data_IF_059964083373
#
_entry.id   IF_059964083373
#
_cell.length_a   1.000
_cell.length_b   1.000
_cell.length_c   1.000
_cell.angle_alpha   90.00
_cell.angle_beta   90.00
_cell.angle_gamma   90.00
#
_symmetry.space_group_name_H-M   'P 1'
#
loop_
_entity.id
_entity.type
_entity.pdbx_description
1 polymer ?
#
# COMPACT_ATOMS: atom_id res chain seq x y z
N UNK A 1 -1.00 12.31 -11.99
CA UNK A 1 -2.24 11.82 -10.94
C UNK A 1 -2.18 12.73 -9.58
N UNK A 2 -3.35 12.16 -8.74
CA UNK A 2 -3.54 12.81 -7.43
C UNK A 2 -4.73 12.08 -6.55
N UNK A 3 -3.92 11.03 -5.45
CA UNK A 3 -4.91 10.75 -4.97
C UNK A 3 -5.31 11.30 -3.75
N UNK A 4 -6.71 11.59 -3.25
CA UNK A 4 -7.27 11.60 -1.77
C UNK A 4 -7.40 10.50 -0.90
N UNK A 5 -7.23 10.35 -0.18
CA UNK A 5 -7.86 9.44 1.13
C UNK A 5 -8.59 10.06 2.66
N UNK A 6 -10.12 9.76 2.76
CA UNK A 6 -10.59 10.47 3.86
C UNK A 6 -11.44 9.39 4.73
N UNK A 7 -11.91 9.82 5.83
CA UNK A 7 -12.48 8.89 6.28
C UNK A 7 -11.61 8.17 7.39
N UNK A 8 -12.61 7.81 8.64
CA UNK A 8 -11.96 6.96 9.95
C UNK A 8 -12.07 5.42 9.81
N UNK A 9 -11.12 5.16 10.84
CA UNK A 9 -11.34 3.39 11.13
C UNK A 9 -12.70 2.72 11.59
N UNK A 10 -13.13 3.55 12.43
CA UNK A 10 -14.69 3.28 12.73
C UNK A 10 -15.85 4.73 12.22
N UNK A 11 -15.55 5.32 11.67
CA UNK A 11 -16.09 6.15 10.59
C UNK A 11 -17.42 6.05 9.73
N UNK A 12 -17.93 6.69 9.21
CA UNK A 12 -19.21 5.86 8.64
C UNK A 12 -18.49 5.46 6.83
N UNK A 13 -17.75 5.46 6.59
CA UNK A 13 -17.12 5.08 5.48
C UNK A 13 -15.98 5.91 5.19
N UNK A 14 -15.21 4.93 3.98
CA UNK A 14 -13.82 5.35 3.80
C UNK A 14 -14.17 5.89 2.60
N UNK A 15 -13.56 7.25 1.83
CA UNK A 15 -13.14 8.15 0.87
C UNK A 15 -12.14 7.70 -0.23
N UNK A 16 -12.19 7.86 -1.18
CA UNK A 16 -11.24 7.85 -2.19
C UNK A 16 -11.79 9.24 -3.57
N UNK A 17 -10.68 9.65 -3.94
CA UNK A 17 -11.05 10.79 -5.10
C UNK A 17 -9.55 10.41 -5.59
N UNK A 18 -9.57 9.98 -6.92
CA UNK A 18 -8.36 9.99 -8.02
C UNK A 18 -9.09 11.60 -9.01
N UNK A 19 -7.72 12.44 -9.04
CA UNK A 19 -7.63 12.87 -9.83
C UNK A 19 -6.41 12.57 -11.19
N UNK A 20 -6.37 13.17 -12.62
CA UNK A 20 -5.93 12.91 -13.48
C UNK A 20 -6.14 11.33 -14.55
N UNK A 21 -7.07 10.93 -14.04
CA UNK A 21 -6.99 9.86 -14.92
C UNK A 21 -7.55 9.93 -16.63
N UNK A 22 -7.18 9.59 -17.48
CA UNK A 22 -7.53 9.88 -19.00
C UNK A 22 -8.87 8.89 -19.00
N UNK A 23 -9.32 9.81 -20.05
CA UNK A 23 -10.49 9.18 -20.53
C UNK A 23 -10.60 7.91 -21.28
N UNK A 24 -11.45 7.24 -21.20
CA UNK A 24 -11.71 5.96 -21.86
C UNK A 24 -11.23 4.43 -21.48
N UNK A 25 -10.50 4.89 -20.21
CA UNK A 25 -9.98 3.57 -19.57
C UNK A 25 -11.36 2.61 -19.16
N UNK A 26 -11.44 1.45 -19.51
CA UNK A 26 -12.54 0.52 -18.56
C UNK A 26 -12.50 -0.06 -17.82
N UNK A 27 -13.15 0.17 -16.91
CA UNK A 27 -13.16 -0.32 -15.44
C UNK A 27 -14.23 -0.79 -14.64
N UNK A 28 -13.86 -2.71 -14.23
CA UNK A 28 -14.55 -3.49 -14.03
C UNK A 28 -14.54 -3.60 -12.29
N UNK A 29 -15.92 -2.89 -12.09
CA UNK A 29 -16.26 -3.27 -10.37
C UNK A 29 -15.69 -4.74 -9.38
N UNK A 30 -15.98 -5.87 -10.47
CA UNK A 30 -16.01 -6.58 -9.70
C UNK A 30 -14.08 -6.79 -9.31
N UNK A 31 -13.76 -6.44 -10.76
CA UNK A 31 -12.17 -6.70 -9.68
C UNK A 31 -11.61 -5.72 -8.85
N UNK A 32 -12.30 -4.60 -8.75
CA UNK A 32 -11.92 -3.75 -7.61
C UNK A 32 -12.50 -4.68 -6.37
N UNK A 33 -13.77 -5.29 -6.53
CA UNK A 33 -14.23 -5.98 -5.51
C UNK A 33 -13.45 -7.27 -4.86
N UNK A 34 -12.73 -7.27 -5.94
CA UNK A 34 -12.06 -9.17 -5.53
C UNK A 34 -10.55 -8.80 -4.95
N UNK A 35 -10.25 -7.45 -5.32
CA UNK A 35 -8.73 -7.45 -4.42
C UNK A 35 -8.95 -6.39 -3.05
N UNK A 36 -10.36 -6.09 -2.81
CA UNK A 36 -10.27 -5.38 -1.55
C UNK A 36 -11.20 -6.61 -0.49
N UNK A 37 -11.44 -8.11 -1.64
CA UNK A 37 -11.61 -9.38 -0.95
C UNK A 37 -9.86 -10.02 -0.58
N UNK A 38 -9.45 -9.97 -1.27
CA UNK A 38 -7.62 -9.98 -1.14
C UNK A 38 -7.22 -9.80 -0.26
N UNK A 39 -7.39 -8.46 0.04
CA UNK A 39 -6.63 -7.97 0.99
C UNK A 39 -7.48 -8.22 2.56
N UNK A 40 -8.62 -8.93 2.30
CA UNK A 40 -9.20 -9.19 3.44
C UNK A 40 -8.83 -10.84 4.26
N UNK A 41 -7.81 -11.49 3.27
CA UNK A 41 -7.35 -12.44 3.54
C UNK A 41 -6.44 -13.10 4.21
N UNK A 42 -6.17 -14.35 4.36
CA UNK A 42 -5.03 -14.71 4.73
C UNK A 42 -4.44 -15.22 6.77
N UNK A 43 -3.75 -16.08 6.95
CA UNK A 43 -3.43 -17.13 8.24
C UNK A 43 -3.01 -15.66 9.04
N UNK A 44 -3.83 -16.08 10.44
CA UNK A 44 -3.63 -15.06 11.50
C UNK A 44 -4.18 -13.76 11.50
N UNK A 45 -5.16 -13.67 10.47
CA UNK A 45 -6.19 -12.49 10.93
C UNK A 45 -6.60 -12.29 12.07
N UNK A 46 -7.43 -11.14 12.13
CA UNK A 46 -8.01 -11.00 13.04
C UNK A 46 -9.10 -11.04 13.61
N UNK A 47 -10.30 -10.75 14.39
CA UNK A 47 -11.96 -11.05 14.53
C UNK A 47 -12.93 -9.82 13.54
N UNK A 48 -11.62 -8.90 13.70
CA UNK A 48 -12.39 -7.53 12.77
C UNK A 48 -12.69 -8.26 11.17
N UNK A 49 -11.71 -8.76 10.48
CA UNK A 49 -11.86 -9.01 9.25
C UNK A 49 -13.31 -9.86 9.00
N UNK A 50 -14.07 -10.50 10.13
CA UNK A 50 -15.43 -11.13 9.70
C UNK A 50 -16.46 -10.70 9.44
N UNK A 51 -16.21 -9.15 10.03
CA UNK A 51 -17.58 -7.87 10.49
C UNK A 51 -17.86 -7.68 8.94
N UNK A 52 -16.63 -7.00 8.30
CA UNK A 52 -16.28 -6.00 7.45
C UNK A 52 -16.36 -6.79 5.46
N UNK A 53 -17.05 -6.36 5.01
CA UNK A 53 -17.23 -6.57 3.53
C UNK A 53 -17.11 -6.28 2.94
N UNK A 54 -15.51 -5.26 2.80
CA UNK A 54 -15.33 -4.57 1.61
C UNK A 54 -15.97 -4.38 0.21
N UNK A 55 -16.83 -3.61 0.03
CA UNK A 55 -16.90 -2.86 -1.39
C UNK A 55 -17.05 -1.77 -1.97
N UNK A 56 -16.74 -1.26 -3.03
CA UNK A 56 -16.76 -0.35 -3.92
C UNK A 56 -17.62 0.41 -4.08
N UNK A 57 -18.17 1.43 -3.57
CA UNK A 57 -19.47 2.58 -4.82
C UNK A 57 -18.73 3.89 -5.35
N UNK A 58 -18.67 3.02 -6.81
CA UNK A 58 -18.72 4.83 -7.16
C UNK A 58 -19.29 5.77 -7.35
N UNK A 59 -19.43 7.11 -7.13
CA UNK A 59 -19.79 8.06 -7.17
C UNK A 59 -19.92 8.93 -7.95
N UNK A 60 -18.38 8.85 -9.04
CA UNK A 60 -18.28 10.33 -10.30
C UNK A 60 -17.20 9.59 -10.58
N UNK A 61 -16.79 9.99 -11.83
CA UNK A 61 -15.85 10.03 -12.73
C UNK A 61 -15.96 8.72 -14.03
N UNK A 62 -16.60 8.01 -13.96
CA UNK A 62 -16.95 7.00 -14.78
C UNK A 62 -18.77 7.13 -15.35
N UNK A 63 -18.98 6.89 -16.70
CA UNK A 63 -19.96 6.39 -17.30
C UNK A 63 -19.96 5.33 -18.19
N UNK A 64 -20.51 4.24 -18.21
CA UNK A 64 -20.86 2.78 -19.07
C UNK A 64 -19.47 2.30 -18.43
N UNK A 65 -19.36 2.49 -17.72
CA UNK A 65 -17.75 1.41 -17.17
C UNK A 65 -16.33 2.14 -17.29
N UNK A 66 -16.18 3.25 -18.33
CA UNK A 66 -15.40 4.14 -18.28
C UNK A 66 -15.20 4.78 -18.07
N UNK A 67 -13.89 5.60 -17.69
CA UNK A 67 -13.35 7.17 -17.03
C UNK A 67 -13.71 8.05 -18.01
N UNK A 68 -13.61 9.37 -18.05
CA UNK A 68 -14.13 10.45 -18.40
C UNK A 68 -13.47 11.92 -18.42
N UNK A 69 -12.28 11.63 -17.40
CA UNK A 69 -11.37 12.51 -17.56
C UNK A 69 -11.46 13.13 -16.23
N UNK A 70 -12.95 13.51 -15.57
CA UNK A 70 -13.23 13.73 -14.55
C UNK A 70 -12.74 13.35 -13.41
N UNK A 71 -12.66 14.11 -12.00
CA UNK A 71 -12.19 13.24 -10.96
C UNK A 71 -13.37 12.17 -10.40
N UNK A 72 -12.87 10.38 -10.23
CA UNK A 72 -13.24 9.67 -9.90
C UNK A 72 -13.35 9.63 -8.23
N UNK A 73 -14.80 9.60 -7.97
CA UNK A 73 -15.00 9.45 -6.07
C UNK A 73 -15.41 8.13 -6.04
N UNK A 74 -15.42 7.65 -5.02
CA UNK A 74 -15.49 6.27 -4.19
C UNK A 74 -16.00 6.25 -2.68
N UNK A 75 -16.86 5.59 -1.84
CA UNK A 75 -16.23 5.28 -1.23
C UNK A 75 -17.03 3.67 -0.88
N UNK A 76 -16.14 3.36 0.30
CA UNK A 76 -16.40 1.74 1.19
C UNK A 76 -17.21 2.20 2.49
N UNK A 77 -17.79 1.47 2.67
CA UNK A 77 -18.71 1.18 3.89
C UNK A 77 -17.84 1.04 5.16
N UNK A 78 -18.16 1.10 6.14
CA UNK A 78 -17.39 0.53 7.49
C UNK A 78 -18.61 0.10 7.63
N UNK A 79 -18.54 -1.42 8.09
CA UNK A 79 -19.99 -1.70 8.75
C UNK A 79 -20.10 -1.85 10.19
N UNK A 80 -19.03 -1.79 10.71
CA UNK A 80 -19.12 -2.05 12.08
C UNK A 80 -19.28 -0.09 12.69
N UNK A 81 -19.87 0.69 11.80
CA UNK A 81 -19.96 2.02 11.99
C UNK A 81 -21.37 2.47 13.05
N UNK A 82 -22.38 1.24 12.53
CA UNK A 82 -23.48 1.21 13.24
C UNK A 82 -23.12 1.16 15.07
N UNK A 83 -22.18 0.19 15.08
CA UNK A 83 -21.87 0.09 16.92
C UNK A 83 -21.11 1.62 17.12
N UNK A 84 -20.69 2.50 16.48
CA UNK A 84 -19.97 3.41 16.80
C UNK A 84 -20.67 5.01 16.28
N UNK A 85 -21.91 4.99 15.98
CA UNK A 85 -22.68 6.63 15.91
C UNK A 85 -22.54 7.10 17.06
N UNK A 86 -22.70 6.39 18.20
CA UNK A 86 -22.97 7.47 19.52
C UNK A 86 -21.22 8.53 19.50
N UNK A 87 -20.39 7.61 19.47
CA UNK A 87 -18.88 8.02 19.68
C UNK A 87 -17.98 8.56 18.35
N UNK A 88 -18.52 8.59 17.14
CA UNK A 88 -17.74 8.70 16.18
C UNK A 88 -18.86 9.74 14.69
N UNK A 89 -20.16 10.03 15.37
CA UNK A 89 -21.07 10.89 14.47
C UNK A 89 -20.10 12.44 13.80
N UNK A 90 -19.92 13.05 13.09
CA UNK A 90 -19.50 14.40 13.04
C UNK A 90 -19.75 15.54 13.76
N UNK A 91 -21.41 15.48 14.07
CA UNK A 91 -21.60 16.46 14.72
C UNK A 91 -22.24 16.10 16.28
N UNK A 92 -22.51 15.10 16.38
CA UNK A 92 -22.80 14.96 18.26
C UNK A 92 -22.11 13.54 18.56
N UNK A 93 -20.77 13.16 17.74
CA UNK A 93 -19.88 12.27 18.62
C UNK A 93 -19.62 12.28 19.43
N UNK A 94 -20.15 11.14 20.84
CA UNK A 94 -18.52 11.92 21.80
C UNK A 94 -17.41 11.01 22.09
N UNK A 95 -16.99 11.39 21.37
CA UNK A 95 -15.49 10.46 20.84
C UNK A 95 -15.00 9.67 22.42
N UNK A 96 -14.88 11.19 23.39
CA UNK A 96 -14.51 10.55 24.57
C UNK A 96 -14.43 9.76 25.83
N UNK A 97 -16.08 9.26 25.46
CA UNK A 97 -16.48 8.30 26.47
C UNK A 97 -15.97 6.90 25.45
N UNK A 98 -14.94 7.01 24.54
CA UNK A 98 -13.96 5.94 23.82
C UNK A 98 -12.85 6.32 24.05
N UNK A 99 -12.20 7.35 24.58
CA UNK A 99 -11.01 7.81 24.59
C UNK A 99 -10.31 6.72 25.08
N UNK A 100 -8.86 7.27 24.16
CA UNK A 100 -7.31 5.95 23.99
C UNK A 100 -6.89 6.72 25.26
N UNK A 101 -6.42 6.64 26.45
CA UNK A 101 -5.69 6.73 26.99
C UNK A 101 -4.13 5.95 27.08
N UNK A 102 -4.41 4.87 27.26
CA UNK A 102 -3.02 4.00 27.12
C UNK A 102 -2.24 3.90 25.53
N UNK A 103 -1.67 4.83 25.80
CA UNK A 103 -0.67 4.74 24.11
C UNK A 103 0.20 3.56 23.71
N UNK A 104 -0.20 3.15 22.27
CA UNK A 104 -0.03 1.96 22.17
C UNK A 104 1.78 2.20 21.86
N UNK A 105 3.25 1.55 22.31
CA UNK A 105 4.22 1.87 21.27
C UNK A 105 4.57 0.94 20.09
N UNK A 106 5.26 1.85 19.31
CA UNK A 106 5.46 1.59 17.90
C UNK A 106 3.72 2.08 16.86
N UNK A 107 3.17 2.60 17.69
CA UNK A 107 2.01 3.22 16.65
C UNK A 107 2.25 4.65 16.87
N UNK A 108 1.32 5.63 15.67
CA UNK A 108 1.56 7.24 15.93
C UNK A 108 0.81 8.17 17.26
N UNK A 109 0.12 7.13 18.07
CA UNK A 109 -0.46 7.74 19.30
C UNK A 109 -0.18 8.37 20.30
N UNK A 110 1.28 8.45 20.88
CA UNK A 110 1.42 9.62 20.83
C UNK A 110 2.21 10.72 20.69
N UNK A 111 2.80 10.84 19.55
CA UNK A 111 3.25 11.41 18.79
C UNK A 111 2.08 12.04 18.07
N UNK A 112 0.96 11.57 17.63
CA UNK A 112 -0.37 12.35 17.46
C UNK A 112 -0.68 13.31 18.36
N UNK A 113 -1.05 12.47 19.38
CA UNK A 113 -1.89 13.90 20.31
C UNK A 113 -0.84 14.79 21.06
N UNK A 114 0.40 14.86 20.72
CA UNK A 114 1.23 15.82 21.02
C UNK A 114 1.03 16.92 20.35
N UNK A 115 1.32 16.11 18.38
CA UNK A 115 1.43 17.20 17.65
C UNK A 115 0.06 17.74 16.93
N UNK A 116 -1.20 16.98 17.31
CA UNK A 116 -2.56 17.87 16.70
C UNK A 116 -3.32 18.37 18.40
N UNK A 117 -2.41 18.37 19.51
CA UNK A 117 -3.07 18.82 20.43
C UNK A 117 -4.31 18.03 21.17
N UNK A 118 -4.75 16.70 20.93
CA UNK A 118 -6.00 16.18 21.34
C UNK A 118 -5.74 15.72 23.07
N UNK A 119 -5.19 16.20 23.72
CA UNK A 119 -5.09 16.11 25.22
C UNK A 119 -4.72 14.59 25.50
N UNK A 120 -5.17 13.97 26.24
CA UNK A 120 -5.35 12.92 26.84
C UNK A 120 -5.74 11.70 26.00
N UNK A 121 -6.14 12.29 24.84
CA UNK A 121 -6.95 11.42 24.07
C UNK A 121 -6.56 10.82 22.40
N UNK A 122 -5.77 9.32 22.37
CA UNK A 122 -5.36 8.95 21.50
C UNK A 122 -6.45 8.55 20.42
N UNK A 123 -7.59 8.55 20.67
CA UNK A 123 -8.59 7.94 19.56
C UNK A 123 -8.95 8.48 18.12
N UNK A 124 -8.53 10.19 18.51
CA UNK A 124 -8.85 10.43 16.81
C UNK A 124 -7.51 10.03 15.78
N UNK A 125 -6.49 9.98 16.79
CA UNK A 125 -4.79 9.57 16.16
C UNK A 125 -5.34 7.92 15.60
N UNK A 126 -5.90 7.44 16.41
CA UNK A 126 -6.01 5.90 16.16
C UNK A 126 -6.87 5.61 15.16
N UNK A 127 -7.86 6.52 14.72
CA UNK A 127 -8.90 6.14 13.73
C UNK A 127 -8.17 6.56 11.81
N UNK A 128 -7.60 8.18 12.14
CA UNK A 128 -6.84 8.28 10.99
C UNK A 128 -5.51 7.22 10.57
N UNK A 129 -4.77 6.91 11.69
CA UNK A 129 -3.96 6.13 11.58
C UNK A 129 -4.09 4.86 11.33
N UNK A 130 -4.89 4.27 11.31
CA UNK A 130 -5.15 3.08 10.83
C UNK A 130 -5.10 1.98 9.63
N UNK A 131 -4.55 1.25 9.47
CA UNK A 131 -3.88 0.20 8.53
C UNK A 131 -5.63 0.16 7.95
N UNK A 132 -6.92 0.83 8.27
CA UNK A 132 -8.29 0.60 7.63
C UNK A 132 -8.12 1.29 6.41
N UNK A 133 -7.28 2.24 5.98
CA UNK A 133 -7.27 3.60 5.51
C UNK A 133 -6.69 2.97 4.19
N UNK A 134 -5.58 1.55 4.38
CA UNK A 134 -5.08 0.55 3.06
C UNK A 134 -6.29 0.53 2.44
N UNK A 135 -7.47 0.20 2.61
CA UNK A 135 -8.41 -0.35 1.83
C UNK A 135 -8.87 0.67 0.53
N UNK A 136 -8.84 1.59 0.75
CA UNK A 136 -9.16 2.78 -0.28
C UNK A 136 -7.98 2.59 -1.10
N UNK A 137 -6.82 2.99 -0.91
CA UNK A 137 -5.51 2.44 -1.51
C UNK A 137 -5.51 1.48 -2.51
N UNK A 138 -6.58 0.56 -1.79
CA UNK A 138 -5.95 -0.68 -2.74
C UNK A 138 -7.25 -0.89 -3.58
N UNK A 139 -8.79 -0.09 -3.55
CA UNK A 139 -9.53 0.43 -4.07
C UNK A 139 -8.74 1.16 -5.48
N UNK A 140 -8.41 2.12 -5.09
CA UNK A 140 -7.63 3.07 -6.49
C UNK A 140 -6.65 2.27 -6.89
N UNK A 141 -5.73 1.50 -6.20
CA UNK A 141 -4.57 0.82 -7.28
C UNK A 141 -5.13 -0.30 -7.81
N UNK A 142 -6.49 -0.89 -7.82
CA UNK A 142 -7.16 -1.80 -8.53
C UNK A 142 -7.44 -1.25 -9.88
N UNK A 143 -8.02 0.29 -9.65
CA UNK A 143 -8.39 1.72 -11.03
C UNK A 143 -6.96 1.48 -11.39
N UNK A 144 -5.70 1.18 -10.80
CA UNK A 144 -4.52 2.07 -12.33
C UNK A 144 -3.82 0.49 -12.49
N UNK A 145 -4.35 -0.44 -11.91
CA UNK A 145 -3.94 -1.82 -12.16
C UNK A 145 -4.47 -2.22 -13.42
N UNK A 146 -6.11 -1.32 -13.84
CA UNK A 146 -6.87 -1.92 -15.15
C UNK A 146 -6.17 -0.58 -16.19
N UNK A 147 -5.65 0.27 -15.74
CA UNK A 147 -5.26 1.40 -16.20
C UNK A 147 -3.84 0.98 -16.78
N UNK A 148 -3.30 0.46 -16.06
CA UNK A 148 -1.94 0.00 -16.79
C UNK A 148 -1.72 -1.59 -17.46
N UNK A 149 -3.01 -1.91 -17.35
CA UNK A 149 -2.84 -3.46 -17.85
C UNK A 149 -3.07 -3.17 -19.59
N UNK A 150 -4.29 -2.23 -19.74
CA UNK A 150 -4.71 -1.48 -21.09
C UNK A 150 -3.47 -0.95 -21.63
N UNK A 151 -2.04 -0.53 -21.11
CA UNK A 151 -0.91 -0.63 -22.02
C UNK A 151 -0.02 -1.62 -21.83
N UNK A 152 -0.48 -3.02 -21.33
CA UNK A 152 0.64 -4.13 -21.24
C UNK A 152 1.55 -3.75 -20.10
N UNK A 153 1.60 -3.17 -19.16
CA UNK A 153 2.24 -3.45 -17.43
C UNK A 153 1.33 -4.04 -16.82
N UNK A 154 1.77 -4.75 -16.43
CA UNK A 154 1.15 -5.69 -14.89
C UNK A 154 1.58 -5.72 -13.82
N UNK A 155 1.42 -5.84 -12.70
CA UNK A 155 2.33 -6.15 -11.30
C UNK A 155 1.37 -7.01 -10.32
N UNK A 156 2.64 -7.82 -10.02
CA UNK A 156 2.46 -9.01 -9.43
C UNK A 156 3.28 -9.08 -7.94
N UNK A 157 2.53 -9.64 -6.95
CA UNK A 157 3.18 -9.72 -5.71
C UNK A 157 3.15 -10.93 -4.76
N UNK A 158 4.29 -10.77 -4.50
CA UNK A 158 4.81 -12.15 -3.69
C UNK A 158 4.69 -12.14 -1.63
N UNK A 159 4.77 -12.76 -0.92
CA UNK A 159 5.76 -12.98 0.34
C UNK A 159 6.92 -13.49 0.37
N UNK A 160 7.60 -13.22 1.08
CA UNK A 160 9.60 -13.59 1.06
C UNK A 160 9.08 -14.55 2.32
N UNK A 161 9.13 -13.87 3.23
CA UNK A 161 9.82 -14.05 4.86
C UNK A 161 8.13 -13.38 5.41
N UNK A 162 8.20 -14.46 6.79
CA UNK A 162 7.50 -13.94 7.69
C UNK A 162 8.35 -14.57 8.83
N UNK A 163 8.15 -13.48 9.82
CA UNK A 163 8.80 -13.52 11.34
C UNK A 163 10.37 -13.92 11.25
N UNK A 164 10.85 -13.75 10.01
CA UNK A 164 12.48 -14.37 9.61
C UNK A 164 12.57 -15.61 8.78
N UNK A 165 11.33 -15.91 8.92
CA UNK A 165 11.05 -17.39 7.90
C UNK A 165 11.22 -17.15 6.80
N UNK A 166 11.91 -17.52 5.35
CA UNK A 166 11.70 -17.65 4.30
C UNK A 166 10.91 -19.25 3.53
N UNK A 167 10.97 -20.18 4.44
CA UNK A 167 10.09 -21.71 3.73
C UNK A 167 8.44 -21.09 3.95
N UNK A 168 7.87 -21.42 3.04
CA UNK A 168 6.41 -21.26 2.79
C UNK A 168 6.10 -22.12 3.55
N UNK A 169 6.08 -23.15 3.68
CA UNK A 169 5.76 -24.35 4.63
C UNK A 169 5.89 -24.57 5.81
N UNK A 170 6.17 -23.53 6.45
CA UNK A 170 6.48 -23.48 8.07
C UNK A 170 5.70 -22.19 8.51
N UNK A 171 5.16 -21.07 7.81
CA UNK A 171 4.72 -19.84 7.61
C UNK A 171 3.80 -20.05 8.76
N UNK A 172 2.66 -20.74 8.18
CA UNK A 172 1.69 -21.19 9.50
C UNK A 172 1.32 -21.77 10.72
N UNK A 173 2.47 -22.44 10.98
CA UNK A 173 3.34 -22.68 12.01
C UNK A 173 3.87 -21.85 12.81
N UNK A 174 5.08 -21.09 12.47
CA UNK A 174 5.29 -19.83 12.95
C UNK A 174 4.07 -18.59 13.42
N UNK A 175 3.03 -18.29 12.27
CA UNK A 175 2.13 -17.63 12.79
C UNK A 175 1.17 -18.00 14.45
N UNK A 176 1.08 -19.30 14.34
CA UNK A 176 0.27 -20.12 15.76
C UNK A 176 1.53 -20.14 16.81
N UNK A 177 3.05 -20.15 16.20
CA UNK A 177 3.21 -19.67 17.70
C UNK A 177 3.54 -18.48 18.35
N UNK A 178 3.51 -17.69 17.47
CA UNK A 178 3.57 -16.20 17.35
C UNK A 178 1.69 -15.78 18.20
N UNK A 179 1.02 -16.57 17.97
CA UNK A 179 -0.49 -16.60 17.96
C UNK A 179 -0.80 -16.91 19.92
N UNK A 180 0.22 -18.48 20.03
CA UNK A 180 0.50 -18.55 21.33
C UNK A 180 0.96 -18.05 22.22
N UNK A 181 2.08 -17.16 21.96
CA UNK A 181 2.81 -16.41 23.10
C UNK A 181 1.75 -14.96 23.10
N UNK A 182 0.98 -14.57 22.23
CA UNK A 182 0.01 -13.31 22.22
C UNK A 182 0.80 -12.39 21.85
N UNK A 183 1.89 -12.96 20.41
CA UNK A 183 2.75 -11.76 19.51
C UNK A 183 2.07 -11.88 18.41
N UNK A 184 3.08 -10.88 17.28
CA UNK A 184 2.81 -10.18 16.10
C UNK A 184 3.96 -10.30 15.15
N UNK A 185 3.42 -10.79 14.25
CA UNK A 185 4.87 -11.53 13.36
C UNK A 185 5.18 -9.87 11.87
N UNK A 186 5.97 -9.39 11.44
CA UNK A 186 6.34 -8.87 10.20
C UNK A 186 7.08 -9.79 9.45
N UNK A 187 7.35 -9.19 8.19
CA UNK A 187 7.89 -9.70 7.34
C UNK A 187 8.19 -9.33 5.45
N UNK A 188 8.68 -9.83 5.18
CA UNK A 188 9.14 -9.17 3.70
C UNK A 188 7.91 -9.81 2.70
N UNK A 189 7.87 -8.46 1.67
CA UNK A 189 7.35 -9.18 0.35
C UNK A 189 7.48 -8.72 -0.60
N UNK A 190 7.97 -8.99 -1.92
CA UNK A 190 8.29 -8.81 -3.54
C UNK A 190 7.07 -8.71 -4.09
N UNK A 191 6.85 -7.35 -5.53
CA UNK A 191 6.42 -5.96 -5.99
C UNK A 191 7.02 -6.63 -6.99
N UNK A 192 6.82 -6.80 -8.20
CA UNK A 192 7.30 -7.19 -9.36
C UNK A 192 6.15 -6.37 -10.89
N UNK A 193 7.08 -5.24 -11.16
CA UNK A 193 6.19 -4.52 -12.21
C UNK A 193 6.54 -5.29 -13.24
N UNK A 194 5.81 -6.07 -14.25
CA UNK A 194 5.93 -6.34 -15.94
C UNK A 194 6.11 -5.33 -17.24
N UNK A 195 6.76 -5.52 -18.01
CA UNK A 195 6.70 -4.39 -19.12
C UNK A 195 6.42 -3.22 -19.37
N UNK A 196 7.32 -2.49 -18.49
CA UNK A 196 7.69 -1.09 -18.29
C UNK A 196 8.65 -0.95 -19.31
N UNK A 197 8.19 0.25 -20.30
CA UNK A 197 8.38 1.21 -21.25
C UNK A 197 9.60 1.85 -20.96
N UNK A 198 10.64 2.03 -21.72
CA UNK A 198 11.98 2.40 -21.08
C UNK A 198 12.20 3.56 -21.19
N UNK A 199 12.85 4.38 -19.94
CA UNK A 199 12.48 5.63 -19.87
C UNK A 199 11.88 6.61 -19.00
N UNK A 200 10.94 5.46 -18.01
CA UNK A 200 10.12 6.06 -17.23
C UNK A 200 10.79 6.76 -16.02
N UNK A 201 10.67 7.91 -15.88
CA UNK A 201 11.35 8.75 -14.64
C UNK A 201 12.29 9.63 -15.41
N UNK A 202 13.55 9.62 -14.57
CA UNK A 202 14.47 10.98 -15.16
C UNK A 202 15.16 10.98 -14.28
N UNK A 203 16.74 11.02 -14.88
CA UNK A 203 17.81 11.46 -14.30
C UNK A 203 18.38 12.67 -14.33
N UNK A 204 17.24 13.97 -14.91
CA UNK A 204 17.32 15.13 -15.12
C UNK A 204 17.68 15.79 -13.36
N UNK A 205 16.83 15.52 -12.43
CA UNK A 205 16.94 15.89 -11.21
C UNK A 205 16.25 14.75 -10.41
N UNK A 206 16.82 14.89 -8.79
CA UNK A 206 16.94 14.25 -7.89
C UNK A 206 15.09 13.54 -7.97
N UNK A 207 14.21 14.53 -7.52
CA UNK A 207 12.88 14.46 -7.43
C UNK A 207 12.11 14.20 -8.27
N UNK A 208 12.57 13.58 -9.65
CA UNK A 208 12.05 13.19 -10.47
C UNK A 208 12.81 11.78 -10.74
N UNK A 209 13.47 11.06 -9.87
CA UNK A 209 13.81 9.59 -10.00
C UNK A 209 12.83 8.43 -9.72
N UNK A 210 12.88 7.97 -10.47
CA UNK A 210 11.82 6.24 -10.40
C UNK A 210 11.89 5.59 -9.07
N UNK A 211 13.23 5.49 -8.83
CA UNK A 211 13.37 4.57 -7.62
C UNK A 211 13.18 5.46 -6.58
N UNK A 212 13.30 6.79 -6.77
CA UNK A 212 13.16 7.43 -4.94
C UNK A 212 11.24 7.87 -5.07
N UNK A 213 10.52 8.00 -6.05
CA UNK A 213 9.21 8.15 -6.29
C UNK A 213 8.05 6.71 -5.76
N UNK A 214 8.81 5.56 -6.53
CA UNK A 214 8.47 4.09 -5.86
C UNK A 214 8.33 4.25 -4.54
N UNK A 215 9.81 4.57 -3.45
CA UNK A 215 10.26 4.47 -2.43
C UNK A 215 8.98 5.10 -1.42
N UNK A 216 9.13 6.23 -1.64
CA UNK A 216 8.52 7.41 -1.43
C UNK A 216 6.93 6.58 -1.20
N UNK A 217 6.15 6.23 -2.46
CA UNK A 217 4.71 5.83 -1.94
C UNK A 217 4.54 4.45 -1.65
N UNK A 218 5.74 4.01 -1.71
CA UNK A 218 5.55 2.13 -0.60
C UNK A 218 6.03 2.36 0.65
N UNK A 219 6.98 3.27 0.88
CA UNK A 219 7.50 3.63 2.41
C UNK A 219 6.48 4.07 2.93
N UNK A 220 5.46 4.97 2.71
CA UNK A 220 4.15 5.40 2.76
C UNK A 220 3.08 4.26 3.14
N UNK A 221 3.21 2.92 3.13
CA UNK A 221 2.42 1.84 3.88
C UNK A 221 2.28 1.88 5.40
N UNK A 222 1.01 1.93 6.29
CA UNK A 222 1.89 1.51 7.04
C UNK A 222 2.40 0.31 7.66
N UNK A 223 3.18 0.48 8.91
CA UNK A 223 3.92 -0.62 8.83
C UNK A 223 5.34 -0.89 8.22
N UNK A 224 5.47 -0.48 6.78
CA UNK A 224 6.79 -0.22 5.77
C UNK A 224 7.79 0.48 7.01
N UNK A 225 9.25 -0.54 6.88
CA UNK A 225 10.49 0.63 6.87
C UNK A 225 11.50 0.22 6.34
N UNK A 226 11.26 -0.84 5.33
CA UNK A 226 12.42 -0.63 4.02
C UNK A 226 11.77 -1.04 2.79
N UNK A 227 11.83 -0.25 1.82
CA UNK A 227 11.79 -0.84 0.32
C UNK A 227 13.24 -0.59 -0.42
N UNK A 228 13.37 -1.87 -1.20
CA UNK A 228 15.02 -1.96 -1.55
C UNK A 228 13.99 -2.24 -3.21
N UNK A 229 15.16 -1.82 -4.21
CA UNK A 229 15.07 -2.04 -5.65
C UNK A 229 15.89 -2.54 -6.39
N UNK A 230 15.60 -3.82 -6.72
CA UNK A 230 16.41 -4.85 -7.25
C UNK A 230 17.17 -6.07 -5.99
N UNK A 231 18.58 -6.26 -5.69
CA UNK A 231 19.35 -6.88 -5.17
C UNK A 231 19.04 -5.85 -3.89
N UNK A 232 18.61 -4.63 -3.83
CA UNK A 232 18.49 -4.18 -2.59
C UNK A 232 19.96 -4.28 -1.68
N UNK A 233 19.95 -3.97 -0.10
CA UNK A 233 20.90 -4.00 0.59
C UNK A 233 22.31 -4.92 0.05
N UNK A 234 21.44 -6.17 -0.59
CA UNK A 234 22.67 -7.20 -0.72
C UNK A 234 23.26 -6.54 -1.72
N UNK A 235 23.51 -5.37 -2.61
CA UNK A 235 24.50 -4.85 -3.72
C UNK A 235 25.31 -3.54 -2.62
N UNK A 236 25.42 -4.02 -1.62
CA UNK A 236 26.29 -3.57 -0.17
C UNK A 236 27.22 -4.28 -0.27
N UNK A 237 27.41 -5.34 -0.44
CA UNK A 237 28.00 -6.81 0.18
C UNK A 237 28.87 -7.09 -1.50
N UNK A 238 28.73 -6.16 -2.74
CA UNK A 238 29.06 -7.07 -4.13
C UNK A 238 29.95 -6.24 -4.15
N UNK A 239 30.67 -6.95 -5.50
CA UNK A 239 31.96 -6.13 -6.30
C UNK A 239 31.11 -5.47 -7.54
N UNK A 240 31.52 -4.48 -7.84
CA UNK A 240 30.73 -3.75 -9.15
C UNK A 240 30.89 -4.93 -10.25
N UNK A 241 31.87 -5.30 -10.56
CA UNK A 241 31.74 -7.03 -11.43
C UNK A 241 30.81 -7.52 -11.55
N UNK A 242 30.16 -7.63 -10.15
CA UNK A 242 29.33 -8.90 -9.49
C UNK A 242 27.39 -8.26 -9.83
N UNK A 243 27.67 -7.25 -9.30
CA UNK A 243 26.67 -5.89 -8.93
C UNK A 243 25.89 -5.48 -10.37
N UNK A 244 27.02 -4.96 -11.03
CA UNK A 244 26.21 -4.23 -12.54
C UNK A 244 25.35 -5.35 -13.44
N UNK A 245 24.61 -5.23 -14.28
CA UNK A 245 24.24 -5.64 -15.05
C UNK A 245 24.66 -5.74 -16.38
N UNK A 246 25.27 -6.39 -16.93
CA UNK A 246 26.05 -6.31 -18.65
C UNK A 246 25.34 -6.37 -19.60
N UNK A 247 25.10 -5.31 -20.55
CA UNK A 247 24.29 -5.11 -21.32
C UNK A 247 25.25 -5.56 -23.44
N UNK A 248 24.52 -6.41 -23.34
CA UNK A 248 24.47 -7.48 -24.38
C UNK A 248 24.02 -7.32 -26.03
N UNK A 249 24.09 -7.06 -26.87
CA UNK A 249 23.46 -7.00 -27.99
C UNK A 249 21.73 -7.02 -28.53
N UNK A 250 21.50 -8.47 -27.28
CA UNK A 250 20.26 -9.18 -27.37
C UNK A 250 19.46 -8.90 -25.90
N UNK A 251 19.86 -7.68 -25.07
CA UNK A 251 19.61 -7.27 -23.88
C UNK A 251 20.68 -8.30 -22.76
N UNK A 252 19.90 -7.73 -21.55
CA UNK A 252 20.42 -8.07 -20.17
C UNK A 252 20.58 -9.47 -20.12
N UNK A 253 21.24 -9.91 -19.71
CA UNK A 253 21.11 -11.35 -18.99
C UNK A 253 20.88 -11.71 -17.39
N UNK A 254 21.31 -10.52 -16.93
CA UNK A 254 20.55 -10.06 -14.94
C UNK A 254 19.68 -9.28 -14.70
N UNK A 255 19.10 -8.76 -13.87
CA UNK A 255 18.19 -7.91 -13.60
C UNK A 255 18.72 -7.43 -11.84
N UNK A 256 20.10 -7.14 -11.57
CA UNK A 256 20.35 -7.26 -9.91
C UNK A 256 19.72 -5.29 -9.69
N UNK A 257 19.90 -4.23 -11.07
CA UNK A 257 19.30 -3.68 -10.69
C UNK A 257 17.91 -3.38 -10.26
N UNK A 258 17.16 -4.53 -10.77
CA UNK A 258 15.49 -4.61 -10.56
C UNK A 258 14.73 -3.27 -11.58
N UNK A 259 15.39 -2.88 -12.58
CA UNK A 259 14.75 -2.29 -13.35
C UNK A 259 14.71 -1.10 -13.95
N UNK A 260 15.40 -0.80 -12.61
CA UNK A 260 16.13 0.80 -12.92
C UNK A 260 17.44 1.01 -12.64
N UNK A 261 17.82 2.38 -13.61
CA UNK A 261 19.12 2.63 -14.02
C UNK A 261 19.20 4.18 -13.92
N UNK A 262 20.17 5.00 -12.83
CA UNK A 262 19.91 5.97 -12.56
C UNK A 262 18.85 7.02 -12.49
N UNK A 263 17.63 6.24 -12.26
CA UNK A 263 16.49 6.92 -11.79
C UNK A 263 15.41 6.97 -13.05
N UNK A 264 15.81 5.81 -14.09
CA UNK A 264 14.16 5.43 -15.18
C UNK A 264 14.67 4.34 -15.03
N UNK A 265 13.36 3.81 -15.85
CA UNK A 265 13.11 2.08 -16.08
C UNK A 265 14.57 1.75 -17.23
N UNK A 266 14.38 0.67 -17.46
CA UNK A 266 15.36 0.16 -18.23
C UNK A 266 14.96 -0.72 -18.84
N UNK A 267 13.54 -1.06 -19.13
CA UNK A 267 13.21 -2.09 -19.84
C UNK A 267 12.84 -3.22 -19.33
N UNK A 268 13.80 -3.25 -18.20
CA UNK A 268 13.40 -5.35 -17.73
C UNK A 268 12.03 -4.94 -16.42
N UNK A 269 11.89 -6.21 -15.73
CA UNK A 269 10.65 -6.08 -14.65
C UNK A 269 11.47 -5.07 -13.59
N UNK A 270 10.70 -4.43 -12.87
CA UNK A 270 10.91 -3.39 -12.01
C UNK A 270 10.57 -4.39 -10.42
N UNK A 271 11.84 -4.20 -9.73
CA UNK A 271 11.71 -5.72 -8.68
C UNK A 271 12.07 -4.80 -7.32
N UNK A 272 10.62 -4.82 -6.54
CA UNK A 272 10.91 -4.20 -5.30
C UNK A 272 10.47 -5.08 -4.43
N UNK A 273 11.21 -5.03 -3.34
CA UNK A 273 10.73 -5.57 -1.75
C UNK A 273 10.74 -4.45 -1.01
N UNK A 274 9.74 -4.65 0.37
CA UNK A 274 9.29 -4.16 1.20
C UNK A 274 9.12 -4.98 2.21
N UNK A 275 9.79 -4.14 3.80
CA UNK A 275 9.80 -4.55 4.98
C UNK A 275 8.93 -3.98 5.82
N UNK A 276 7.74 -4.74 6.33
CA UNK A 276 6.87 -4.80 7.11
C UNK A 276 7.87 -4.86 8.46
N UNK A 277 7.48 -4.02 9.57
CA UNK A 277 7.59 -4.31 11.04
C UNK A 277 6.33 -5.19 11.55
N UNK A 278 6.31 -5.66 12.62
CA UNK A 278 5.05 -6.55 13.60
C UNK A 278 3.82 -5.49 13.70
N UNK A 279 2.94 -5.83 13.84
CA UNK A 279 1.32 -5.01 14.51
C UNK A 279 1.98 -4.59 15.76
N UNK A 280 1.96 -3.15 16.26
CA UNK A 280 2.11 -2.74 17.42
C UNK A 280 1.35 -3.08 18.17
N UNK A 281 -0.36 -3.68 17.85
CA UNK A 281 -1.24 -3.83 18.90
C UNK A 281 -1.18 -5.40 19.24
N UNK A 282 -0.48 -5.72 20.50
CA UNK A 282 -0.34 -7.61 20.77
C UNK A 282 -1.37 -8.13 21.86
N UNK A 283 -1.73 -9.05 21.82
CA UNK A 283 -2.41 -9.54 23.09
C UNK A 283 -1.49 -9.41 24.54
N UNK A 284 -0.23 -10.06 24.09
CA UNK A 284 0.63 -9.85 25.41
C UNK A 284 0.48 -8.34 25.71
N UNK A 285 0.26 -7.46 24.99
CA UNK A 285 0.68 -6.40 25.37
C UNK A 285 2.35 -5.79 26.09
N UNK A 286 2.25 -4.27 25.67
CA UNK A 286 3.80 -4.01 25.80
C UNK A 286 3.73 -2.74 26.77
N UNK A 287 4.50 -2.57 27.91
CA UNK A 287 5.05 -1.11 28.79
C UNK A 287 4.44 -0.04 28.23
N UNK A 288 3.56 0.90 28.61
CA UNK A 288 3.26 2.17 28.26
C UNK A 288 3.08 3.18 29.20
N UNK A 289 2.59 4.12 29.16
CA UNK A 289 2.30 5.12 30.10
C UNK A 289 0.46 6.04 29.44
N UNK A 290 -0.38 5.58 30.67
CA UNK A 290 -1.48 6.60 30.50
C UNK A 290 -1.35 7.32 30.84
N UNK A 291 -1.24 8.41 29.68
CA UNK A 291 -1.71 9.72 29.17
C UNK A 291 -2.22 10.91 29.80
N UNK A 292 -3.24 10.71 30.71
CA UNK A 292 -3.87 10.96 30.97
C UNK A 292 -3.44 11.36 33.12
N UNK A 293 -3.18 10.10 33.15
CA UNK A 293 -2.67 9.86 34.76
C UNK A 293 -1.41 10.15 35.02
N UNK A 294 -0.16 9.24 33.64
CA UNK A 294 0.78 9.56 34.04
C UNK A 294 1.68 8.55 34.35
N UNK A 295 0.41 7.41 34.98
CA UNK A 295 0.75 5.90 35.21
C UNK A 295 1.35 4.70 34.49
N UNK A 296 2.13 3.89 35.02
CA UNK A 296 2.80 3.27 33.74
C UNK A 296 1.59 2.03 33.92
N UNK A 297 1.14 1.73 32.58
CA UNK A 297 0.12 0.66 32.33
C UNK A 297 0.76 -0.37 31.19
N UNK A 298 -0.01 -1.41 31.15
CA UNK A 298 0.18 -2.31 29.96
C UNK A 298 -0.76 -1.83 28.52
N UNK A 299 -0.21 -1.95 27.18
CA UNK A 299 -1.32 -1.43 26.28
C UNK A 299 -1.28 -2.72 25.77
N UNK A 300 -2.48 -3.49 25.76
CA UNK A 300 -2.79 -5.09 25.01
C UNK A 300 -4.62 -4.64 24.08
N UNK A 301 -4.05 -5.30 23.17
CA UNK A 301 -5.32 -5.65 22.22
C UNK A 301 -6.14 -6.88 21.62
N UNK A 302 -6.89 -7.71 22.33
CA UNK A 302 -7.00 -8.88 22.11
C UNK A 302 -7.41 -9.39 21.01
N UNK A 303 -8.30 -8.34 20.17
CA UNK A 303 -8.62 -8.47 18.56
C UNK A 303 -7.24 -8.09 17.72
N UNK A 304 -6.57 -7.86 17.70
CA UNK A 304 -5.17 -7.78 17.16
C UNK A 304 -5.01 -8.93 16.03
N UNK A 305 -4.85 -8.46 14.80
CA UNK A 305 -4.03 -9.29 13.60
C UNK A 305 -2.41 -9.63 14.40
N UNK A 306 -2.37 -11.28 13.90
CA UNK A 306 -0.89 -11.93 14.39
C UNK A 306 -0.05 -11.43 12.78
N UNK A 307 -0.40 -11.43 11.99
CA UNK A 307 0.36 -11.42 11.12
C UNK A 307 -0.62 -10.51 9.80
N UNK A 308 -0.30 -9.94 8.94
CA UNK A 308 -0.97 -9.26 7.48
C UNK A 308 -0.06 -9.58 6.67
N UNK A 309 1.37 -9.85 6.83
CA UNK A 309 2.42 -10.06 5.71
C UNK A 309 1.87 -11.05 4.40
N UNK A 310 1.01 -12.34 4.83
CA UNK A 310 0.89 -13.40 3.96
C UNK A 310 0.31 -12.97 2.79
N UNK A 311 -1.15 -11.92 2.99
CA UNK A 311 -1.67 -11.73 1.88
C UNK A 311 -2.19 -9.98 1.57
N UNK A 312 -2.64 -9.47 2.81
CA UNK A 312 -2.77 -8.13 2.61
C UNK A 312 -1.35 -7.03 2.76
N UNK A 313 -0.80 -7.54 3.56
CA UNK A 313 0.43 -6.50 2.39
C UNK A 313 1.18 -6.53 1.00
N UNK A 314 1.07 -7.64 0.90
CA UNK A 314 1.29 -8.43 -0.96
C UNK A 314 0.20 -7.18 -1.64
N UNK A 315 -1.03 -7.27 -1.51
CA UNK A 315 -2.22 -6.52 -2.09
C UNK A 315 -1.98 -5.12 -2.37
N UNK A 316 -2.25 -4.77 -1.06
CA UNK A 316 -1.48 -3.30 -0.40
C UNK A 316 -0.58 -2.64 -0.97
N UNK A 317 0.69 -3.47 -1.23
CA UNK A 317 1.69 -2.98 -2.01
C UNK A 317 1.40 -3.05 -3.50
N UNK A 318 1.14 -4.10 -4.07
CA UNK A 318 0.75 -4.12 -5.55
C UNK A 318 -0.17 -2.97 -6.05
N UNK A 319 -1.28 -2.45 -5.12
CA UNK A 319 -2.25 -1.09 -5.34
C UNK A 319 -1.51 -0.27 -5.21
N UNK A 320 -0.48 0.42 -3.88
CA UNK A 320 0.36 1.41 -4.05
C UNK A 320 1.45 1.24 -5.20
N UNK A 321 1.79 0.13 -5.56
CA UNK A 321 2.53 0.33 -6.78
C UNK A 321 2.20 0.47 -7.93
N UNK A 322 1.00 0.49 -8.43
CA UNK A 322 -0.08 0.40 -9.36
C UNK A 322 -0.23 1.89 -9.55
N UNK A 323 -0.92 2.58 -8.40
CA UNK A 323 -0.82 4.16 -8.36
C UNK A 323 0.47 5.05 -8.74
N UNK A 324 2.27 4.45 -8.08
CA UNK A 324 2.97 5.53 -8.13
C UNK A 324 3.34 5.22 -9.67
N UNK A 325 2.89 3.95 -10.08
CA UNK A 325 3.83 3.46 -12.03
C UNK A 325 2.73 4.12 -12.65
N UNK A 326 1.76 4.12 -12.45
CA UNK A 326 0.69 4.77 -13.55
C UNK A 326 0.93 6.62 -13.50
N UNK A 327 1.20 6.81 -12.32
CA UNK A 327 1.44 8.50 -12.07
C UNK A 327 2.83 8.65 -12.82
N UNK A 328 3.64 7.75 -12.70
CA UNK A 328 4.79 8.42 -13.27
C UNK A 328 5.28 8.04 -15.00
N UNK A 329 4.19 6.79 -15.24
CA UNK A 329 3.74 6.85 -17.18
C UNK A 329 3.34 7.98 -17.54
N UNK A 330 2.35 8.39 -16.41
CA UNK A 330 0.85 9.58 -17.24
C UNK A 330 2.16 10.93 -17.42
N UNK A 331 3.04 11.13 -16.25
CA UNK A 331 4.07 12.13 -15.87
C UNK A 331 4.80 12.16 -17.58
N UNK A 332 5.41 11.29 -18.12
CA UNK A 332 6.31 10.74 -19.47
C UNK A 332 6.03 10.91 -20.20
N UNK A 333 4.83 10.21 -20.25
CA UNK A 333 3.95 10.47 -22.36
C UNK A 333 2.90 10.90 -22.16
N UNK A 334 1.88 11.54 -20.87
CA UNK A 334 0.81 12.52 -20.97
C UNK A 334 -0.32 11.62 -21.98
N UNK A 335 -0.89 12.20 -22.24
CA UNK A 335 -2.50 12.16 -23.03
C UNK A 335 -3.59 12.13 -22.06
N UNK A 336 -4.86 12.75 -22.56
CA UNK A 336 -5.94 12.71 -22.30
C UNK A 336 -7.09 11.97 -22.14
N UNK A 337 -6.46 11.03 -23.00
CA UNK A 337 -7.51 9.65 -23.58
C UNK A 337 -5.97 8.24 -23.23
N UNK A 338 -6.80 7.41 -22.83
CA UNK A 338 -6.11 6.01 -23.13
C UNK A 338 -5.55 5.95 -24.37
N UNK A 339 -6.03 6.12 -25.69
CA UNK A 339 -5.84 5.92 -26.96
C UNK A 339 -4.39 6.88 -27.16
N UNK A 340 -4.38 7.81 -26.30
CA UNK A 340 -3.29 8.48 -26.83
C UNK A 340 -1.96 8.08 -26.13
N UNK A 341 -2.30 8.01 -24.43
CA UNK A 341 -1.37 7.33 -23.69
C UNK A 341 -0.79 6.10 -24.55
N UNK A 342 -1.78 5.34 -24.67
CA UNK A 342 -1.25 3.85 -25.24
C UNK A 342 -0.41 3.96 -26.59
N UNK A 343 -0.94 4.67 -27.70
CA UNK A 343 0.33 5.29 -28.73
C UNK A 343 1.31 5.86 -28.46
N UNK A 344 1.45 6.64 -27.71
CA UNK A 344 2.64 6.98 -26.93
C UNK A 344 4.04 6.01 -26.76
N UNK A 345 3.01 5.68 -25.48
CA UNK A 345 3.92 4.32 -25.03
C UNK A 345 4.32 2.96 -25.78
N UNK A 346 3.36 2.76 -26.85
CA UNK A 346 3.99 1.75 -28.30
C UNK A 346 5.21 2.34 -28.94
N UNK A 347 5.09 3.74 -29.34
CA UNK A 347 5.90 4.32 -29.94
C UNK A 347 7.13 4.36 -29.26
N UNK A 348 7.40 4.58 -28.02
CA UNK A 348 8.50 4.44 -27.15
C UNK A 348 8.95 2.72 -26.97
N UNK A 349 8.15 1.66 -27.26
CA UNK A 349 8.48 0.67 -27.22
C UNK A 349 9.20 -0.05 -28.73
N UNK A 350 8.54 0.51 -29.67
CA UNK A 350 9.34 0.59 -30.99
C UNK A 350 10.44 1.36 -31.23
N UNK A 351 10.61 2.45 -30.70
CA UNK A 351 12.15 2.83 -30.81
C UNK A 351 13.33 2.40 -29.87
N UNK A 352 12.41 1.51 -28.41
CA UNK A 352 13.44 0.51 -27.68
C UNK A 352 14.27 -0.37 -28.54
N UNK A 353 13.45 -0.87 -29.60
CA UNK A 353 13.66 -2.34 -30.35
C UNK A 353 14.71 -1.79 -31.28
N UNK A 354 15.17 -0.97 -31.81
CA UNK A 354 16.35 -0.44 -33.11
C UNK A 354 17.27 0.32 -32.24
#
# INVERSE_FOLDING_TARGET
MRLITAGESHGRALVGVIEGLPAGITINEERINADLARRQEGYGRGGRMKIETDKVEVLSGMIGGKTIASPLAFTIKNRDYENWIPYMDPFTGEVDKKALTAVRPGHADLSGIIKYGFGPNARPVLERASARETTTRVAAGSVCRQALEAIGVTITGRTLVIGGVGDESKWHDTIRAARLDGDTLGGCVEITVHGMPVGVGSYVQYDRKLDALLAMHLMSIQSVKAVGVGLGEKLGDMRGSEAHDEIYPDGRKTNRAGGIEGGMSNGEDIVLTLTFKPIPTLVRGLRTVDVKTGEPVTAANERSDVCVVESAAVVVAESVAAYAVLDEILKTFGGDTLDELKSRVEERRAHARR
#
